data_IF_612470535939
#
_entry.id   IF_612470535939
#
_cell.length_a   1.000
_cell.length_b   1.000
_cell.length_c   1.000
_cell.angle_alpha   90.00
_cell.angle_beta   90.00
_cell.angle_gamma   90.00
#
_symmetry.space_group_name_H-M   'P 1'
#
loop_
_entity.id
_entity.type
_entity.pdbx_description
1 polymer ?
#
# COMPACT_ATOMS: atom_id res chain seq x y z
N UNK A 1 -10.55 29.38 -5.49
CA UNK A 1 -11.44 29.14 -4.98
C UNK A 1 -11.17 28.20 -3.70
N UNK A 2 -10.73 28.25 -3.13
CA UNK A 2 -10.60 27.18 -1.90
C UNK A 2 -11.53 26.45 -1.53
N UNK A 3 -11.77 25.04 -2.01
CA UNK A 3 -12.30 23.55 -1.29
C UNK A 3 -11.95 23.91 0.17
N UNK A 4 -12.87 24.57 1.01
CA UNK A 4 -12.64 24.13 2.34
C UNK A 4 -13.13 22.90 3.00
N UNK A 5 -12.25 22.11 2.96
CA UNK A 5 -12.57 20.58 3.72
C UNK A 5 -13.08 21.00 5.22
N UNK A 6 -14.11 20.58 5.01
CA UNK A 6 -14.71 20.68 6.69
C UNK A 6 -14.65 19.05 6.89
N UNK A 7 -13.35 18.60 7.72
CA UNK A 7 -13.10 17.66 8.71
C UNK A 7 -14.23 17.33 9.50
N UNK A 8 -14.32 16.25 8.76
CA UNK A 8 -15.63 14.95 9.28
C UNK A 8 -14.97 15.05 10.66
N UNK A 9 -15.30 15.34 11.62
CA UNK A 9 -14.80 14.77 13.14
C UNK A 9 -15.02 13.28 13.68
N UNK A 10 -16.41 12.81 12.96
CA UNK A 10 -16.93 11.32 13.31
C UNK A 10 -16.69 10.04 12.26
N UNK A 11 -16.35 10.77 10.95
CA UNK A 11 -15.56 9.23 10.34
C UNK A 11 -14.52 8.69 10.41
N UNK A 12 -14.25 7.42 9.79
CA UNK A 12 -13.15 6.85 10.03
C UNK A 12 -12.47 7.19 9.16
N UNK A 13 -10.88 7.26 9.59
CA UNK A 13 -10.10 7.55 8.73
C UNK A 13 -9.83 6.08 8.07
N UNK A 14 -9.59 6.58 6.93
CA UNK A 14 -9.45 5.85 5.24
C UNK A 14 -7.80 6.35 4.87
N UNK A 15 -7.29 4.91 4.01
CA UNK A 15 -6.02 5.54 3.64
C UNK A 15 -6.00 4.32 2.97
N UNK A 16 -5.62 4.97 1.61
CA UNK A 16 -5.84 4.33 -0.05
C UNK A 16 -4.28 4.72 -0.81
N UNK A 17 -3.75 3.66 -1.42
CA UNK A 17 -2.43 3.90 -2.25
C UNK A 17 -2.83 2.88 -3.43
N UNK A 18 -2.22 3.51 -4.23
CA UNK A 18 -2.37 3.52 -5.80
C UNK A 18 -0.56 2.90 -6.03
N UNK A 19 -0.10 2.01 -6.35
CA UNK A 19 1.18 1.75 -6.40
C UNK A 19 1.18 0.95 -7.73
N UNK A 20 2.26 0.98 -8.66
CA UNK A 20 2.42 0.34 -9.62
C UNK A 20 3.69 -0.50 -9.79
N UNK A 21 4.08 -1.28 -10.66
CA UNK A 21 5.35 -2.08 -11.06
C UNK A 21 5.72 -1.33 -12.51
N UNK A 22 7.00 -0.79 -12.57
CA UNK A 22 7.36 -0.49 -13.60
C UNK A 22 8.97 -1.70 -13.86
N UNK A 23 9.61 -0.89 -14.63
CA UNK A 23 10.91 -2.11 -14.85
C UNK A 23 11.83 -0.40 -15.36
N UNK A 24 12.86 -0.54 -14.90
CA UNK A 24 14.15 0.12 -15.08
C UNK A 24 15.13 -0.37 -15.32
N UNK A 25 16.20 -0.10 -16.45
CA UNK A 25 17.58 -0.54 -16.75
C UNK A 25 18.51 -0.17 -15.39
N UNK A 26 19.07 -1.05 -14.64
CA UNK A 26 20.42 -1.29 -13.90
C UNK A 26 21.57 -0.67 -14.47
N UNK A 27 22.83 -0.18 -14.04
CA UNK A 27 23.95 -0.14 -14.04
C UNK A 27 24.49 -0.63 -15.02
N UNK A 28 23.95 -2.17 -15.44
CA UNK A 28 24.58 -3.27 -15.83
C UNK A 28 23.67 -3.24 -17.81
N UNK A 29 22.56 -2.30 -17.30
CA UNK A 29 21.63 -2.41 -18.71
C UNK A 29 20.44 -3.31 -18.87
N UNK A 30 20.85 -4.00 -17.21
CA UNK A 30 19.49 -5.05 -17.27
C UNK A 30 17.92 -4.47 -16.73
N UNK A 31 17.34 -4.62 -17.00
CA UNK A 31 16.00 -4.39 -16.90
C UNK A 31 15.48 -4.88 -15.66
N UNK A 32 15.25 -4.14 -13.99
CA UNK A 32 15.22 -4.12 -12.82
C UNK A 32 13.77 -4.12 -12.48
N UNK A 33 12.76 -4.87 -11.88
CA UNK A 33 11.30 -4.69 -11.15
C UNK A 33 11.26 -3.75 -10.00
N UNK A 34 10.72 -2.47 -10.40
CA UNK A 34 10.49 -1.62 -9.41
C UNK A 34 9.06 -1.15 -9.18
N UNK A 35 9.12 -0.56 -7.59
CA UNK A 35 7.66 -0.34 -7.24
C UNK A 35 7.43 1.59 -7.44
N UNK A 36 6.30 2.03 -7.68
CA UNK A 36 6.61 3.21 -7.43
C UNK A 36 5.05 4.23 -7.06
N UNK A 37 4.82 4.63 -6.24
CA UNK A 37 3.93 5.24 -5.79
C UNK A 37 3.15 6.17 -6.58
N UNK A 38 1.99 5.71 -7.02
CA UNK A 38 1.42 6.67 -7.91
C UNK A 38 0.54 7.77 -7.07
N UNK A 39 -0.29 7.43 -6.19
CA UNK A 39 -1.00 8.23 -5.64
C UNK A 39 -1.66 7.62 -4.29
N UNK A 40 -1.73 8.53 -3.40
CA UNK A 40 -1.90 8.83 -1.90
C UNK A 40 -3.24 9.43 -1.62
N UNK A 41 -4.28 8.54 -0.71
CA UNK A 41 -5.37 9.07 -0.34
C UNK A 41 -5.43 8.87 1.65
N UNK A 42 -5.92 9.93 2.11
CA UNK A 42 -5.90 9.98 3.74
C UNK A 42 -7.00 10.76 3.97
N UNK A 43 -8.05 10.64 4.87
CA UNK A 43 -9.58 11.41 4.59
C UNK A 43 -10.55 10.67 5.74
N UNK A 44 -10.80 11.16 6.50
CA UNK A 44 -12.02 10.70 7.71
C UNK A 44 -13.17 10.90 6.78
N UNK A 45 -13.78 9.36 6.34
CA UNK A 45 -15.27 9.42 5.73
C UNK A 45 -16.05 8.36 6.74
N UNK A 46 -17.45 9.22 6.01
CA UNK A 46 -18.57 8.22 7.31
C UNK A 46 -18.69 6.81 6.00
N UNK A 47 -19.55 5.90 6.11
CA UNK A 47 -19.39 4.40 5.22
C UNK A 47 -20.28 4.80 3.55
N UNK A 48 -20.95 5.90 3.72
CA UNK A 48 -21.69 6.22 2.36
C UNK A 48 -20.71 7.14 1.27
N UNK A 49 -20.02 7.71 2.35
CA UNK A 49 -18.50 8.19 1.31
C UNK A 49 -17.79 7.47 1.08
N UNK A 50 -16.87 6.85 1.80
CA UNK A 50 -16.24 5.90 1.71
C UNK A 50 -16.58 5.16 0.10
N UNK A 51 -17.17 4.60 0.64
CA UNK A 51 -17.65 3.09 -0.79
C UNK A 51 -17.98 4.13 -2.50
N UNK A 52 -18.70 5.41 -2.01
CA UNK A 52 -18.37 6.46 -3.23
C UNK A 52 -17.03 6.38 -3.86
N UNK A 53 -16.60 7.01 -3.03
CA UNK A 53 -14.59 7.46 -3.16
C UNK A 53 -14.04 6.21 -3.34
N UNK A 54 -14.23 5.05 -2.96
CA UNK A 54 -13.67 3.53 -3.05
C UNK A 54 -13.79 3.48 -4.65
N UNK A 55 -15.06 3.72 -5.05
CA UNK A 55 -16.05 3.17 -6.46
C UNK A 55 -15.02 4.41 -7.94
N UNK A 56 -15.15 5.26 -7.41
CA UNK A 56 -14.75 6.54 -7.99
C UNK A 56 -13.14 6.56 -8.44
N UNK A 57 -11.84 5.88 -7.33
CA UNK A 57 -11.02 5.67 -7.57
C UNK A 57 -10.91 4.43 -8.55
N UNK A 58 -11.21 3.46 -7.93
CA UNK A 58 -11.37 2.33 -8.80
C UNK A 58 -11.71 2.78 -9.96
N UNK A 59 -12.83 3.42 -9.86
CA UNK A 59 -13.10 3.44 -11.87
C UNK A 59 -12.15 4.45 -12.71
N UNK A 60 -11.38 5.08 -11.75
CA UNK A 60 -10.33 6.15 -12.55
C UNK A 60 -9.14 5.74 -12.82
N UNK A 61 -8.48 4.80 -11.88
CA UNK A 61 -7.34 4.32 -11.79
C UNK A 61 -7.12 2.88 -12.72
N UNK A 62 -8.01 1.84 -12.51
CA UNK A 62 -8.55 0.77 -12.78
C UNK A 62 -7.43 0.13 -12.88
N UNK A 63 -6.80 -0.24 -11.52
CA UNK A 63 -6.05 -0.80 -11.26
C UNK A 63 -6.51 -2.79 -11.12
N UNK A 64 -5.21 -3.94 -11.54
CA UNK A 64 -4.87 -4.76 -11.78
C UNK A 64 -5.55 -5.60 -10.40
N UNK A 65 -5.22 -5.22 -9.36
CA UNK A 65 -5.81 -5.57 -7.96
C UNK A 65 -6.29 -4.25 -7.31
N UNK A 66 -7.70 -4.61 -6.15
CA UNK A 66 -7.90 -3.80 -5.95
C UNK A 66 -8.05 -4.55 -4.00
N UNK A 67 -7.44 -4.29 -3.24
CA UNK A 67 -7.15 -4.72 -2.19
C UNK A 67 -7.35 -4.16 -0.92
N UNK A 68 -8.36 -4.88 0.06
CA UNK A 68 -9.28 -4.22 1.34
C UNK A 68 -8.60 -4.89 2.50
N UNK A 69 -8.60 -4.13 3.61
CA UNK A 69 -7.72 -4.61 5.02
C UNK A 69 -9.44 -5.23 5.44
N UNK A 70 -9.24 -6.42 5.49
CA UNK A 70 -10.48 -7.22 6.17
C UNK A 70 -10.77 -7.23 7.47
N UNK A 71 -10.39 -5.89 8.07
CA UNK A 71 -11.20 -5.22 9.62
C UNK A 71 -12.24 -4.46 9.74
N UNK A 72 -12.61 -4.07 10.67
CA UNK A 72 -13.77 -3.18 11.05
C UNK A 72 -14.22 -2.93 9.64
N UNK A 73 -14.24 -1.37 8.77
CA UNK A 73 -15.25 -1.30 8.15
C UNK A 73 -14.67 -2.14 6.71
N UNK A 74 -13.79 -2.60 6.59
CA UNK A 74 -13.15 -3.10 5.30
C UNK A 74 -13.97 -3.97 4.89
N UNK A 75 -14.64 -5.24 5.83
CA UNK A 75 -15.42 -6.19 5.87
C UNK A 75 -16.78 -5.43 4.85
N UNK A 76 -17.39 -5.01 5.14
CA UNK A 76 -19.03 -4.31 4.82
C UNK A 76 -18.41 -3.44 3.30
N UNK A 77 -17.41 -2.59 3.48
CA UNK A 77 -16.99 -2.31 1.93
C UNK A 77 -16.47 -3.35 0.96
N UNK A 78 -15.68 -4.50 1.33
CA UNK A 78 -15.64 -5.30 0.34
C UNK A 78 -16.95 -5.89 -0.29
N UNK A 79 -17.39 -5.96 0.53
CA UNK A 79 -19.26 -6.70 0.01
C UNK A 79 -19.91 -6.30 -0.95
N UNK A 80 -19.88 -4.91 -0.70
CA UNK A 80 -20.55 -3.69 -1.52
C UNK A 80 -19.86 -3.29 -2.91
N UNK A 81 -18.68 -3.33 -2.55
CA UNK A 81 -18.38 -3.15 -3.92
C UNK A 81 -17.92 -4.11 -4.94
N UNK A 82 -18.29 -5.17 -4.51
CA UNK A 82 -18.06 -6.58 -4.93
C UNK A 82 -19.53 -6.96 -5.73
N UNK A 83 -20.32 -6.46 -4.76
CA UNK A 83 -21.93 -5.83 -5.39
C UNK A 83 -21.94 -5.26 -6.41
N UNK A 84 -21.10 -4.29 -6.97
CA UNK A 84 -20.77 -3.20 -7.60
C UNK A 84 -20.06 -3.77 -9.02
N UNK A 85 -19.51 -4.81 -8.56
CA UNK A 85 -18.66 -5.48 -10.03
C UNK A 85 -17.31 -5.23 -9.90
N UNK A 86 -16.86 -4.56 -8.14
CA UNK A 86 -15.68 -4.50 -8.47
C UNK A 86 -14.94 -5.80 -7.39
N UNK A 87 -13.59 -6.22 -8.51
CA UNK A 87 -12.82 -7.73 -8.37
C UNK A 87 -12.31 -7.38 -6.62
N UNK A 88 -12.18 -6.97 -6.02
CA UNK A 88 -12.28 -6.78 -4.42
C UNK A 88 -11.52 -7.96 -4.08
N UNK A 89 -10.09 -7.82 -3.44
CA UNK A 89 -9.20 -8.77 -2.61
C UNK A 89 -9.46 -8.52 -1.22
N UNK A 90 -9.70 -9.16 -0.11
CA UNK A 90 -9.85 -9.01 1.31
C UNK A 90 -8.15 -9.53 1.74
N UNK A 91 -7.13 -8.72 2.31
CA UNK A 91 -6.44 -8.90 3.12
C UNK A 91 -6.52 -8.81 4.74
N UNK A 92 -5.94 -10.16 5.19
CA UNK A 92 -6.10 -10.04 6.37
C UNK A 92 -4.54 -10.40 6.62
N UNK A 93 -3.93 -9.11 7.47
CA UNK A 93 -3.25 -9.41 8.76
C UNK A 93 -2.67 -10.73 9.68
N UNK A 94 -2.22 -11.57 9.50
CA UNK A 94 -1.61 -12.74 10.33
C UNK A 94 -1.72 -11.86 11.93
N UNK A 95 -1.68 -12.95 12.63
CA UNK A 95 -1.80 -12.63 14.60
C UNK A 95 -0.48 -12.70 14.57
N UNK A 96 0.13 -11.56 15.14
CA UNK A 96 1.88 -11.65 15.66
C UNK A 96 2.46 -10.88 14.94
N UNK A 97 1.78 -10.70 13.47
CA UNK A 97 2.75 -9.60 12.73
C UNK A 97 2.23 -8.05 13.06
N UNK A 98 3.34 -7.77 13.78
CA UNK A 98 3.47 -6.15 14.68
C UNK A 98 4.04 -5.63 13.30
N UNK A 99 3.49 -4.32 13.18
CA UNK A 99 3.54 -3.04 12.75
C UNK A 99 4.99 -3.06 12.34
N UNK A 100 6.12 -3.16 13.52
CA UNK A 100 7.31 -2.95 12.71
C UNK A 100 8.47 -3.98 12.14
N UNK A 101 7.54 -5.30 12.68
CA UNK A 101 8.27 -6.47 11.96
C UNK A 101 7.56 -6.62 10.43
N UNK A 102 6.56 -6.02 10.22
CA UNK A 102 6.06 -5.84 8.56
C UNK A 102 6.45 -4.76 7.87
N UNK A 103 7.26 -3.38 8.32
CA UNK A 103 7.68 -2.23 7.62
C UNK A 103 9.58 -3.17 7.30
N UNK A 104 9.63 -3.51 8.76
CA UNK A 104 11.49 -4.42 9.11
C UNK A 104 11.04 -5.62 7.24
N UNK A 105 10.05 -6.14 7.38
CA UNK A 105 9.99 -7.22 6.00
C UNK A 105 10.31 -6.83 4.93
N UNK A 106 9.79 -5.54 4.69
CA UNK A 106 10.13 -4.62 3.10
C UNK A 106 11.08 -3.88 2.71
N UNK A 107 11.94 -3.03 4.38
CA UNK A 107 13.16 -2.58 4.56
C UNK A 107 14.41 -2.58 3.59
N UNK A 108 14.42 -3.56 3.02
CA UNK A 108 15.25 -4.33 1.76
C UNK A 108 14.79 -3.94 0.54
N UNK A 109 13.61 -3.51 0.09
CA UNK A 109 13.39 -2.90 -0.96
C UNK A 109 13.53 -1.12 -1.21
N UNK A 110 13.53 -0.49 0.44
CA UNK A 110 14.19 0.98 0.10
C UNK A 110 15.40 0.89 -0.17
N UNK A 111 16.19 -0.36 0.49
CA UNK A 111 17.56 -0.42 0.93
C UNK A 111 18.44 -0.35 -0.62
N UNK A 112 17.57 -1.11 -1.24
CA UNK A 112 18.05 -1.15 -3.03
C UNK A 112 17.81 -0.15 -3.67
N UNK A 113 16.88 0.47 -3.35
CA UNK A 113 16.88 1.85 -4.28
C UNK A 113 15.01 1.52 -4.98
N UNK A 114 14.16 0.21 -4.67
CA UNK A 114 13.41 -0.34 -5.77
C UNK A 114 11.96 0.27 -5.43
N UNK A 115 12.24 1.53 -4.46
CA UNK A 115 10.98 1.85 -4.25
C UNK A 115 11.46 3.16 -4.67
N UNK A 116 10.00 3.59 -5.33
CA UNK A 116 10.10 5.13 -6.09
C UNK A 116 8.76 6.06 -5.60
N UNK A 117 9.11 7.33 -5.52
CA UNK A 117 7.91 8.36 -5.23
C UNK A 117 7.91 9.61 -5.83
N UNK A 118 6.73 10.07 -6.95
CA UNK A 118 6.77 10.99 -7.55
C UNK A 118 7.34 12.42 -6.73
N UNK A 119 7.70 13.63 -7.06
CA UNK A 119 8.12 14.73 -6.50
C UNK A 119 6.70 15.72 -6.12
N UNK A 120 5.85 15.05 -5.63
CA UNK A 120 4.30 15.38 -4.74
C UNK A 120 3.65 15.76 -3.40
N UNK A 121 3.17 16.44 -3.31
CA UNK A 121 3.12 16.58 -1.72
C UNK A 121 2.45 15.19 -1.06
N UNK A 122 1.15 14.10 -1.97
CA UNK A 122 0.94 13.37 -1.05
C UNK A 122 2.45 12.30 -1.02
N UNK A 123 3.19 11.92 -2.54
CA UNK A 123 4.30 11.38 -1.62
C UNK A 123 5.37 11.93 -0.51
N UNK A 124 5.46 13.47 -0.30
CA UNK A 124 5.85 13.92 0.89
C UNK A 124 5.17 13.43 2.30
N UNK A 125 4.16 13.19 2.47
CA UNK A 125 3.05 13.00 3.31
C UNK A 125 3.51 11.59 3.67
N UNK A 126 3.76 10.38 2.90
CA UNK A 126 3.57 8.90 2.80
C UNK A 126 5.31 9.47 3.41
N UNK A 127 6.47 10.00 2.90
CA UNK A 127 7.82 9.75 3.57
C UNK A 127 7.83 10.11 4.63
N UNK A 128 7.07 11.17 5.21
CA UNK A 128 7.54 12.05 6.62
C UNK A 128 6.84 11.09 7.38
N UNK A 129 5.90 10.40 6.83
CA UNK A 129 5.17 9.47 8.35
C UNK A 129 5.76 8.15 8.27
N UNK A 130 7.21 7.75 7.09
CA UNK A 130 7.66 6.66 7.20
C UNK A 130 9.01 6.93 8.10
N UNK A 131 9.47 8.36 7.70
CA UNK A 131 10.59 8.49 8.36
C UNK A 131 10.56 8.90 10.21
N UNK A 132 9.09 9.31 10.71
CA UNK A 132 8.52 9.39 11.89
C UNK A 132 8.30 7.96 12.44
N UNK A 133 7.86 7.05 11.74
CA UNK A 133 7.93 5.65 12.52
C UNK A 133 9.34 5.18 12.75
N UNK A 134 8.98 4.28 14.13
CA UNK A 134 7.90 3.71 14.82
C UNK A 134 7.12 5.05 16.05
N UNK A 135 7.98 5.94 16.06
CA UNK A 135 7.34 7.29 16.91
C UNK A 135 6.33 7.74 16.90
N UNK A 136 6.36 8.17 15.32
CA UNK A 136 5.16 9.32 14.64
C UNK A 136 4.24 8.98 15.58
N UNK A 137 3.23 10.32 15.40
CA UNK A 137 1.75 10.07 15.83
C UNK A 137 0.94 9.17 15.02
N UNK A 138 0.77 9.57 13.72
CA UNK A 138 -0.01 8.56 13.03
C UNK A 138 1.37 7.67 12.37
N UNK A 139 0.64 6.23 12.17
CA UNK A 139 0.78 5.13 11.16
C UNK A 139 0.07 4.62 9.50
N UNK A 140 -0.89 5.46 9.39
CA UNK A 140 -1.88 4.45 8.61
C UNK A 140 -1.74 4.53 7.31
N UNK A 141 -0.27 5.76 7.07
CA UNK A 141 -0.11 5.15 5.20
C UNK A 141 1.44 4.39 5.37
N UNK A 142 1.94 4.42 6.42
CA UNK A 142 3.14 3.50 7.14
C UNK A 142 2.52 1.75 6.59
N UNK A 143 1.20 1.92 7.15
CA UNK A 143 0.49 0.48 7.27
C UNK A 143 -0.14 -0.15 5.77
N UNK A 144 -0.80 1.36 4.96
CA UNK A 144 -1.34 0.64 3.63
C UNK A 144 -0.06 0.49 2.61
N UNK A 145 1.06 1.57 2.96
CA UNK A 145 2.01 1.05 1.85
C UNK A 145 2.89 0.01 2.18
N UNK A 146 2.97 -0.06 3.23
CA UNK A 146 4.05 -1.89 3.79
C UNK A 146 3.12 -3.15 3.11
N UNK A 147 1.38 -2.77 3.26
CA UNK A 147 0.75 -3.85 2.95
C UNK A 147 0.86 -3.77 1.27
N UNK A 148 0.67 -2.78 0.55
CA UNK A 148 0.85 -2.75 -1.01
C UNK A 148 2.58 -3.68 -1.55
N UNK A 149 3.60 -2.92 -0.69
CA UNK A 149 4.84 -3.47 -0.77
C UNK A 149 5.15 -5.21 -0.05
N UNK A 150 4.57 -5.67 0.45
CA UNK A 150 4.52 -6.93 0.57
C UNK A 150 3.75 -7.94 -0.21
N UNK A 151 2.45 -7.37 -0.75
CA UNK A 151 1.69 -7.53 -1.76
C UNK A 151 2.62 -7.96 -3.05
N UNK A 152 3.28 -6.65 -3.52
CA UNK A 152 4.50 -6.79 -4.64
C UNK A 152 5.44 -8.33 -4.29
N UNK A 153 6.09 -8.12 -3.29
CA UNK A 153 7.43 -8.90 -2.54
C UNK A 153 6.43 -10.29 -2.77
N UNK A 154 5.44 -11.01 -1.95
CA UNK A 154 4.62 -11.86 -2.03
C UNK A 154 4.20 -12.38 -2.83
N UNK A 155 3.50 -11.98 -4.21
CA UNK A 155 3.60 -11.94 -4.97
C UNK A 155 4.30 -12.40 -6.33
N UNK A 156 5.48 -12.26 -6.27
CA UNK A 156 6.54 -12.72 -7.12
C UNK A 156 6.73 -11.57 -8.02
N UNK A 157 6.10 -10.47 -7.97
CA UNK A 157 6.43 -9.21 -9.01
C UNK A 157 7.77 -8.40 -8.87
N UNK A 158 8.12 -8.46 -7.28
CA UNK A 158 9.44 -7.83 -7.24
C UNK A 158 10.37 -9.02 -6.28
N UNK A 159 11.71 -9.51 -6.76
CA UNK A 159 12.34 -10.42 -6.54
C UNK A 159 13.72 -9.43 -6.30
N UNK A 160 14.40 -9.54 -4.45
CA UNK A 160 15.33 -9.32 -4.70
C UNK A 160 16.65 -10.28 -4.47
N UNK A 161 17.68 -10.23 -4.77
CA UNK A 161 18.58 -11.19 -4.68
C UNK A 161 18.45 -11.61 -3.61
N UNK A 162 18.69 -10.93 -2.96
CA UNK A 162 18.47 -11.67 -1.10
C UNK A 162 17.44 -12.58 -1.00
N UNK A 163 16.10 -12.54 -1.64
CA UNK A 163 15.29 -13.70 -1.78
C UNK A 163 15.91 -15.40 -2.45
N UNK A 164 16.58 -15.14 -3.70
CA UNK A 164 16.97 -16.46 -3.92
C UNK A 164 17.69 -16.98 -3.25
N UNK A 165 19.02 -15.91 -2.34
CA UNK A 165 19.65 -17.17 -1.32
C UNK A 165 18.54 -17.47 -0.25
N UNK A 166 17.32 -16.84 0.41
CA UNK A 166 16.40 -17.75 1.56
C UNK A 166 16.09 -19.07 0.73
N UNK A 167 15.75 -18.79 -0.94
CA UNK A 167 15.42 -20.28 -1.23
C UNK A 167 15.96 -21.59 -0.94
N UNK A 168 16.91 -21.30 -1.42
CA UNK A 168 18.39 -21.94 -1.48
C UNK A 168 19.03 -22.49 -0.23
N UNK A 169 18.39 -22.23 0.56
CA UNK A 169 18.85 -23.39 2.17
C UNK A 169 18.68 -24.53 2.00
N UNK A 170 19.08 -25.48 1.92
CA UNK A 170 19.17 -27.33 2.00
C UNK A 170 18.62 -27.92 3.31
N UNK A 171 18.60 -26.98 4.10
CA UNK A 171 18.76 -27.25 5.60
C UNK A 171 17.45 -26.58 6.67
N UNK A 172 16.41 -26.93 5.92
CA UNK A 172 14.89 -26.49 6.35
C UNK A 172 14.22 -28.44 6.70
N UNK A 173 14.58 -29.09 7.26
CA UNK A 173 14.08 -30.30 7.65
C UNK A 173 13.68 -29.45 9.02
#
# INVERSE_FOLDING_TARGET
MGHSFLENPTGRLFCLHNVGVFYHPDDDGLSQPNIILLDAYKERLEFPELKKTAYEMWSEMQPDAFIVEGKAAGMPLTFELRAMGIPVSEYTPSRGNDKIARVNAVADLFASGNVWAPETRFAEEVIEEFAAFPAGEHDDLVDSSTQALLRFRQGGFVSLHTDEERGNNPNRS
#
